data_IF_405564623899
#
_entry.id   IF_405564623899
#
_cell.length_a   1.000
_cell.length_b   1.000
_cell.length_c   1.000
_cell.angle_alpha   90.00
_cell.angle_beta   90.00
_cell.angle_gamma   90.00
#
_symmetry.space_group_name_H-M   'P 1'
#
loop_
_entity.id
_entity.type
_entity.pdbx_description
1 polymer ?
#
# COMPACT_ATOMS: atom_id res chain seq x y z
N UNK A 1 -69.42 -19.21 -9.31
CA UNK A 1 -68.37 -18.78 -10.06
C UNK A 1 -67.29 -17.91 -9.68
N UNK A 2 -66.61 -17.78 -9.07
CA UNK A 2 -65.94 -16.67 -8.88
C UNK A 2 -64.67 -16.21 -9.62
N UNK A 3 -64.40 -15.22 -10.50
CA UNK A 3 -63.36 -14.90 -11.14
C UNK A 3 -63.42 -13.25 -10.52
N UNK A 4 -62.20 -12.42 -10.66
CA UNK A 4 -60.72 -13.02 -10.19
C UNK A 4 -60.01 -12.06 -9.68
N UNK A 5 -59.43 -11.88 -8.35
CA UNK A 5 -58.54 -10.82 -7.53
C UNK A 5 -56.98 -11.13 -8.51
N UNK A 6 -56.62 -10.31 -9.54
CA UNK A 6 -55.23 -11.43 -10.09
C UNK A 6 -54.71 -9.73 -10.81
N UNK A 7 -55.78 -8.67 -11.16
CA UNK A 7 -55.05 -6.92 -11.61
C UNK A 7 -54.07 -6.73 -10.56
N UNK A 8 -54.83 -6.30 -9.65
CA UNK A 8 -54.22 -5.27 -8.41
C UNK A 8 -53.16 -5.51 -7.98
N UNK A 9 -52.06 -7.01 -7.98
CA UNK A 9 -51.27 -7.31 -7.78
C UNK A 9 -50.09 -7.47 -8.28
N UNK A 10 -49.91 -7.19 -9.96
CA UNK A 10 -49.39 -7.36 -10.86
C UNK A 10 -48.93 -5.67 -11.08
N UNK A 11 -49.45 -3.99 -10.12
CA UNK A 11 -49.86 -2.94 -10.67
C UNK A 11 -48.52 -2.88 -9.13
N UNK A 12 -49.27 -3.27 -8.14
CA UNK A 12 -48.79 -3.84 -6.90
C UNK A 12 -47.12 -4.03 -7.45
N UNK A 13 -46.85 -4.67 -7.93
CA UNK A 13 -45.59 -5.48 -8.25
C UNK A 13 -44.47 -4.66 -9.02
N UNK A 14 -45.27 -4.03 -10.04
CA UNK A 14 -44.35 -2.87 -10.81
C UNK A 14 -44.12 -1.86 -10.04
N UNK A 15 -44.77 -1.37 -9.38
CA UNK A 15 -44.57 -0.09 -8.89
C UNK A 15 -43.35 -0.06 -7.56
N UNK A 16 -43.25 -1.45 -7.10
CA UNK A 16 -42.39 -1.86 -6.02
C UNK A 16 -40.70 -2.02 -6.72
N UNK A 17 -41.09 -2.89 -7.91
CA UNK A 17 -39.63 -2.83 -9.17
C UNK A 17 -39.39 -1.85 -9.16
N UNK A 18 -40.05 -0.77 -10.28
CA UNK A 18 -39.97 0.77 -10.41
C UNK A 18 -39.31 1.45 -8.75
N UNK A 19 -39.83 1.58 -7.72
CA UNK A 19 -39.21 2.13 -6.92
C UNK A 19 -37.60 1.90 -6.75
N UNK A 20 -37.46 0.20 -6.55
CA UNK A 20 -36.41 -0.35 -5.90
C UNK A 20 -35.01 0.06 -6.86
N UNK A 21 -35.80 0.27 -8.37
CA UNK A 21 -34.97 0.62 -9.62
C UNK A 21 -34.70 2.16 -9.99
N UNK A 22 -35.74 2.79 -9.25
CA UNK A 22 -34.92 4.20 -8.88
C UNK A 22 -34.28 4.73 -7.49
N UNK A 23 -34.02 3.90 -6.44
CA UNK A 23 -33.22 3.64 -5.65
C UNK A 23 -32.06 3.19 -6.07
N UNK A 24 -31.81 1.95 -7.06
CA UNK A 24 -30.41 1.62 -6.97
C UNK A 24 -29.58 2.93 -8.06
N UNK A 25 -29.84 3.37 -9.22
CA UNK A 25 -30.00 4.32 -9.33
C UNK A 25 -29.09 5.83 -8.67
N UNK A 26 -30.04 6.20 -8.29
CA UNK A 26 -29.84 7.11 -7.14
C UNK A 26 -28.15 7.19 -5.97
N UNK A 27 -28.15 5.79 -5.59
CA UNK A 27 -26.65 5.36 -4.90
C UNK A 27 -25.56 5.19 -5.92
N UNK A 28 -25.81 5.08 -7.27
CA UNK A 28 -25.18 4.95 -8.16
C UNK A 28 -24.55 6.60 -8.65
N UNK A 29 -25.05 7.19 -8.61
CA UNK A 29 -25.27 8.40 -9.02
C UNK A 29 -24.71 9.25 -7.94
N UNK A 30 -24.88 8.84 -6.53
CA UNK A 30 -24.00 9.28 -5.07
C UNK A 30 -22.82 8.77 -5.47
N UNK A 31 -22.55 7.83 -5.43
CA UNK A 31 -21.15 6.65 -5.51
C UNK A 31 -20.21 7.50 -6.34
N UNK A 32 -20.82 7.54 -7.77
CA UNK A 32 -20.10 8.41 -9.01
C UNK A 32 -19.64 9.80 -8.25
N UNK A 33 -21.05 10.67 -7.88
CA UNK A 33 -20.45 11.56 -7.40
C UNK A 33 -19.45 11.79 -6.03
N UNK A 34 -19.78 11.17 -5.13
CA UNK A 34 -18.45 11.08 -4.62
C UNK A 34 -17.48 10.71 -4.99
N UNK A 35 -16.84 10.14 -6.30
CA UNK A 35 -15.55 9.43 -6.32
C UNK A 35 -15.46 10.91 -7.30
N UNK A 36 -15.89 11.93 -8.19
CA UNK A 36 -15.59 12.64 -8.81
C UNK A 36 -15.27 13.95 -7.93
N UNK A 37 -16.50 14.23 -6.84
CA UNK A 37 -15.83 15.52 -6.06
C UNK A 37 -14.78 15.56 -5.26
N UNK A 38 -14.14 13.80 -4.59
CA UNK A 38 -12.50 13.26 -4.04
C UNK A 38 -11.91 14.04 -5.27
N UNK A 39 -12.28 13.29 -6.72
CA UNK A 39 -10.95 13.80 -7.60
C UNK A 39 -10.89 15.37 -7.46
N UNK A 40 -11.43 16.09 -7.96
CA UNK A 40 -11.54 17.61 -8.16
C UNK A 40 -10.44 18.11 -7.30
N UNK A 41 -11.04 17.65 -5.67
CA UNK A 41 -10.35 18.62 -4.61
C UNK A 41 -8.65 17.49 -4.27
N UNK A 42 -8.93 16.31 -5.34
CA UNK A 42 -7.01 15.85 -5.29
C UNK A 42 -6.38 16.61 -6.34
N UNK A 43 -7.20 17.10 -7.53
CA UNK A 43 -6.45 17.64 -8.54
C UNK A 43 -5.80 19.21 -8.16
N UNK A 44 -7.20 19.61 -7.45
CA UNK A 44 -6.74 21.27 -6.66
C UNK A 44 -5.61 21.05 -5.94
N UNK A 45 -5.54 20.28 -5.46
CA UNK A 45 -4.55 19.85 -4.07
C UNK A 45 -2.88 19.32 -4.66
N UNK A 46 -3.11 19.04 -5.59
CA UNK A 46 -1.81 18.92 -6.94
C UNK A 46 -1.57 19.78 -7.47
N UNK A 47 -2.65 20.53 -8.12
CA UNK A 47 -2.20 22.11 -8.91
C UNK A 47 -1.59 23.13 -8.86
N UNK A 48 -0.64 23.24 -7.40
CA UNK A 48 0.19 24.01 -6.59
C UNK A 48 1.79 23.41 -7.09
N UNK A 49 2.33 24.30 -7.40
CA UNK A 49 4.09 24.05 -7.61
C UNK A 49 4.42 24.06 -6.09
N UNK A 50 4.29 23.01 -5.31
CA UNK A 50 5.49 23.33 -3.89
C UNK A 50 5.47 21.66 -4.00
N UNK A 51 6.66 21.94 -2.90
CA UNK A 51 7.61 20.99 -3.08
C UNK A 51 6.72 19.85 -2.35
N UNK A 52 6.08 19.43 -1.43
CA UNK A 52 5.55 18.91 -0.48
C UNK A 52 4.34 18.54 -1.45
N UNK A 53 3.68 19.12 -2.67
CA UNK A 53 3.11 18.48 -3.13
C UNK A 53 3.53 17.40 -4.68
N UNK A 54 5.08 17.84 -4.58
CA UNK A 54 5.33 17.54 -6.03
C UNK A 54 5.78 15.78 -5.11
N UNK A 55 6.05 15.78 -3.99
CA UNK A 55 6.53 14.33 -3.57
C UNK A 55 5.11 13.17 -3.35
N UNK A 56 3.80 13.96 -2.48
CA UNK A 56 3.17 12.97 -2.75
C UNK A 56 2.41 13.03 -3.97
N UNK A 57 2.37 14.24 -5.14
CA UNK A 57 2.19 13.59 -6.09
C UNK A 57 3.15 12.46 -7.35
N UNK A 58 3.91 12.37 -6.91
CA UNK A 58 4.75 11.52 -7.41
C UNK A 58 4.22 10.23 -6.56
N UNK A 59 4.20 9.50 -5.29
CA UNK A 59 3.89 8.59 -4.85
C UNK A 59 2.18 8.53 -5.27
N UNK A 60 1.49 9.64 -5.38
CA UNK A 60 -0.05 8.90 -5.90
C UNK A 60 -0.11 8.66 -7.21
N UNK A 61 0.61 9.29 -7.91
CA UNK A 61 1.14 8.59 -9.55
C UNK A 61 1.14 7.02 -9.60
N UNK A 62 2.05 6.90 -8.69
CA UNK A 62 2.18 5.40 -8.52
C UNK A 62 1.77 4.32 -8.32
N UNK A 63 0.84 4.81 -7.00
CA UNK A 63 -0.14 4.10 -6.26
C UNK A 63 -1.44 4.15 -7.47
N UNK A 64 -1.84 4.68 -7.92
CA UNK A 64 -3.13 4.61 -9.19
C UNK A 64 -3.12 3.76 -9.92
N UNK A 65 -1.56 4.36 -10.79
CA UNK A 65 -1.14 3.32 -11.82
C UNK A 65 -1.26 2.07 -11.76
N UNK A 66 -0.49 1.74 -10.33
CA UNK A 66 -0.95 0.12 -9.57
C UNK A 66 -2.24 -0.58 -9.81
N UNK A 67 -2.98 0.65 -9.08
CA UNK A 67 -4.65 0.54 -8.74
C UNK A 67 -5.41 0.40 -10.23
N UNK A 68 -4.93 0.96 -10.99
CA UNK A 68 -5.63 1.59 -12.60
C UNK A 68 -4.62 0.00 -13.08
N UNK A 69 -4.19 -0.66 -13.03
CA UNK A 69 -3.47 -1.26 -14.44
C UNK A 69 -2.91 -2.59 -13.79
N UNK A 70 -2.73 -2.58 -12.45
CA UNK A 70 -2.85 -3.73 -11.66
C UNK A 70 -1.01 -4.14 -12.17
N UNK A 71 -0.17 -3.30 -12.66
CA UNK A 71 0.99 -2.80 -12.62
C UNK A 71 1.97 -1.91 -11.93
N UNK A 72 3.22 -2.33 -11.47
CA UNK A 72 3.69 -1.25 -10.58
C UNK A 72 4.64 -0.98 -11.46
N UNK A 73 5.42 0.41 -11.26
CA UNK A 73 6.46 1.06 -11.85
C UNK A 73 7.39 1.25 -10.87
N UNK A 74 7.61 0.37 -9.76
CA UNK A 74 8.39 0.61 -8.57
C UNK A 74 9.74 -0.07 -8.99
N UNK A 75 11.19 0.29 -9.50
CA UNK A 75 11.94 -0.30 -9.92
C UNK A 75 12.50 -1.46 -8.96
N UNK A 76 12.44 -1.27 -7.61
CA UNK A 76 13.32 -1.63 -6.98
C UNK A 76 12.10 -3.28 -6.03
N UNK A 77 10.86 -3.41 -6.38
CA UNK A 77 9.91 -4.51 -6.06
C UNK A 77 9.50 -5.10 -7.31
N UNK A 78 9.77 -6.35 -7.36
CA UNK A 78 9.11 -7.55 -8.27
C UNK A 78 7.69 -7.97 -8.71
N UNK A 79 7.46 -7.74 -7.39
CA UNK A 79 5.74 -8.56 -7.46
C UNK A 79 4.88 -7.75 -6.21
N UNK A 80 4.24 -6.19 -6.73
CA UNK A 80 3.57 -5.35 -5.91
C UNK A 80 1.97 -5.32 -6.22
N UNK A 81 1.15 -5.96 -5.38
CA UNK A 81 0.09 -6.18 -5.71
C UNK A 81 -0.79 -4.88 -4.59
N UNK A 82 -0.01 -4.30 -3.89
CA UNK A 82 -0.20 -2.98 -3.26
C UNK A 82 0.18 -2.23 -2.33
N UNK A 83 0.45 -0.93 -2.51
CA UNK A 83 1.59 0.12 -1.36
C UNK A 83 0.62 1.03 -1.36
N UNK A 84 1.00 0.99 0.28
CA UNK A 84 1.11 2.47 0.54
C UNK A 84 2.10 2.59 1.19
N UNK A 85 1.75 4.50 1.20
CA UNK A 85 3.41 5.69 1.60
C UNK A 85 2.33 6.71 2.34
N UNK A 86 4.03 7.00 3.11
CA UNK A 86 3.16 8.29 4.36
C UNK A 86 4.79 8.98 4.03
N UNK A 87 4.45 10.34 3.38
CA UNK A 87 5.25 11.57 3.22
C UNK A 87 5.70 11.99 4.76
N UNK A 88 6.65 12.36 4.93
CA UNK A 88 6.76 13.42 6.33
C UNK A 88 7.18 14.44 5.90
N UNK A 89 7.41 15.91 7.12
CA UNK A 89 8.32 16.83 6.46
C UNK A 89 9.47 16.75 6.04
N UNK A 90 9.87 17.91 5.04
CA UNK A 90 11.13 17.69 4.75
C UNK A 90 12.38 18.39 4.93
N UNK A 91 13.74 18.30 5.05
CA UNK A 91 14.41 18.80 5.32
C UNK A 91 15.56 19.33 4.01
N UNK A 92 15.50 20.90 4.10
CA UNK A 92 16.01 21.19 2.90
C UNK A 92 17.75 21.24 3.15
N UNK A 93 18.31 20.69 2.27
CA UNK A 93 19.70 20.76 1.92
C UNK A 93 20.35 20.96 0.35
N UNK A 94 21.32 21.77 -0.15
CA UNK A 94 22.01 21.87 -0.58
C UNK A 94 20.59 22.12 -2.04
N UNK A 95 19.84 23.26 -1.43
CA UNK A 95 19.24 23.37 -2.90
C UNK A 95 17.63 22.26 -3.07
N UNK A 96 17.79 21.21 -2.45
CA UNK A 96 16.71 20.08 -2.22
C UNK A 96 15.92 19.95 -1.30
N UNK A 97 15.02 18.81 -1.02
CA UNK A 97 13.80 18.86 -0.53
C UNK A 97 13.82 17.51 -0.16
N UNK A 98 14.64 16.87 0.65
CA UNK A 98 14.43 15.58 1.30
C UNK A 98 13.58 14.36 2.62
N UNK A 99 12.47 14.44 1.66
CA UNK A 99 11.22 13.66 2.51
C UNK A 99 11.58 12.29 2.98
N UNK A 100 11.72 11.93 4.43
CA UNK A 100 11.70 11.24 5.17
C UNK A 100 10.07 9.88 4.57
N UNK A 101 10.24 9.32 3.92
CA UNK A 101 8.87 8.10 3.36
C UNK A 101 9.55 7.04 3.44
N UNK A 102 7.92 6.54 3.98
CA UNK A 102 7.92 5.18 4.43
C UNK A 102 6.67 4.33 3.55
N UNK A 103 7.58 3.50 2.53
CA UNK A 103 6.30 2.45 1.90
C UNK A 103 6.21 1.56 2.34
N UNK A 104 4.65 1.01 2.28
CA UNK A 104 4.05 -0.16 2.53
C UNK A 104 3.78 -0.95 1.72
N UNK A 105 5.28 -2.05 0.76
CA UNK A 105 4.05 -2.85 -0.26
C UNK A 105 3.90 -4.12 0.68
N UNK A 106 2.83 -4.23 -0.46
CA UNK A 106 2.08 -5.38 -0.25
C UNK A 106 1.55 -5.90 1.55
N UNK A 107 1.45 -4.52 2.21
CA UNK A 107 0.78 -4.59 3.42
C UNK A 107 1.83 -5.68 4.86
N UNK A 108 3.34 -5.25 4.05
CA UNK A 108 4.22 -5.94 4.68
C UNK A 108 5.24 -4.71 5.08
N UNK A 109 6.71 -5.30 5.57
CA UNK A 109 7.33 -4.25 6.35
C UNK A 109 7.59 -2.92 5.90
N UNK A 110 7.57 -2.03 6.87
CA UNK A 110 7.87 -0.25 6.15
C UNK A 110 9.26 -0.38 5.58
N UNK A 111 9.42 0.07 4.40
CA UNK A 111 10.74 0.34 3.65
C UNK A 111 11.09 1.76 4.18
N UNK A 112 11.69 2.52 4.74
CA UNK A 112 11.87 3.75 4.99
C UNK A 112 12.93 4.58 3.87
N UNK A 113 12.62 5.43 2.90
CA UNK A 113 13.12 5.33 2.12
C UNK A 113 13.55 7.28 2.36
N UNK A 114 14.24 7.98 0.94
CA UNK A 114 14.07 9.37 1.12
C UNK A 114 13.41 9.34 -0.22
N UNK A 115 12.45 10.74 -0.08
CA UNK A 115 11.92 11.40 -1.79
C UNK A 115 13.04 12.31 -1.94
N UNK A 116 13.41 12.50 -3.01
CA UNK A 116 14.24 13.91 -3.18
C UNK A 116 13.37 14.50 -4.37
N UNK A 117 13.37 16.06 -3.82
CA UNK A 117 12.54 16.69 -4.81
C UNK A 117 13.36 18.20 -4.86
N UNK A 118 13.77 18.41 -6.37
CA UNK A 118 14.08 19.53 -6.43
C UNK A 118 13.52 20.09 -7.69
N UNK A 119 13.65 21.52 -8.10
CA UNK A 119 13.82 22.67 -8.58
C UNK A 119 14.39 22.40 -9.97
N UNK A 120 13.48 21.97 -11.02
CA UNK A 120 13.73 22.59 -12.36
C UNK A 120 12.77 22.96 -13.42
N UNK A 121 13.36 24.28 -14.03
CA UNK A 121 12.87 25.30 -14.71
C UNK A 121 11.65 26.21 -13.51
N UNK A 122 11.78 26.40 -12.15
CA UNK A 122 11.11 26.78 -11.86
C UNK A 122 10.04 25.98 -11.19
N UNK A 123 10.07 24.50 -11.69
CA UNK A 123 9.04 23.68 -11.31
C UNK A 123 9.39 22.70 -10.49
N UNK A 124 8.99 22.14 -9.25
CA UNK A 124 8.93 21.42 -7.99
C UNK A 124 8.92 19.74 -8.82
N UNK A 125 9.72 18.95 -8.97
CA UNK A 125 10.11 17.23 -9.62
C UNK A 125 10.27 16.90 -8.48
N UNK A 126 9.97 15.51 -8.45
CA UNK A 126 11.29 14.23 -8.17
C UNK A 126 12.44 14.01 -8.88
N UNK A 127 13.36 13.86 -7.90
CA UNK A 127 14.44 13.42 -8.76
C UNK A 127 14.34 11.76 -8.70
N UNK A 128 13.43 11.21 -9.23
CA UNK A 128 13.39 9.69 -9.56
C UNK A 128 14.50 8.72 -9.01
N UNK A 129 16.11 9.44 -9.96
CA UNK A 129 17.15 8.21 -9.78
C UNK A 129 17.59 8.74 -8.73
N UNK A 130 17.67 9.62 -7.58
CA UNK A 130 18.03 9.64 -6.41
C UNK A 130 17.18 9.20 -5.19
N UNK A 131 15.89 9.61 -5.37
CA UNK A 131 14.77 8.55 -4.66
C UNK A 131 15.03 6.93 -5.01
N UNK A 132 14.83 6.31 -5.89
CA UNK A 132 15.04 4.72 -6.38
C UNK A 132 15.96 4.26 -5.72
N UNK A 133 17.47 4.86 -5.97
CA UNK A 133 18.44 4.82 -5.43
C UNK A 133 19.25 4.56 -3.85
N UNK A 134 17.69 5.80 -3.20
CA UNK A 134 17.64 6.05 -1.74
C UNK A 134 16.80 4.29 -1.45
N UNK A 135 15.88 4.27 -1.96
CA UNK A 135 15.21 2.83 -2.27
C UNK A 135 15.84 1.73 -2.48
N UNK A 136 16.80 1.45 -3.25
CA UNK A 136 17.79 0.53 -3.30
C UNK A 136 18.35 0.02 -1.81
N UNK A 137 19.22 1.35 -1.73
CA UNK A 137 20.02 1.43 -0.04
C UNK A 137 19.34 0.77 0.89
N UNK A 138 17.79 1.24 0.83
CA UNK A 138 16.93 1.49 2.19
C UNK A 138 16.63 -0.36 2.26
N UNK A 139 16.45 -0.88 0.81
CA UNK A 139 15.80 -2.47 0.66
C UNK A 139 16.96 -2.90 1.22
N UNK A 140 18.63 -2.55 0.85
CA UNK A 140 19.66 -3.98 1.06
C UNK A 140 19.70 -3.60 2.66
N UNK A 141 19.52 -2.19 3.27
CA UNK A 141 20.33 -2.03 5.17
C UNK A 141 18.95 -3.45 5.67
N UNK A 142 17.25 -2.99 5.20
CA UNK A 142 16.46 -3.48 5.77
C UNK A 142 16.85 -5.11 5.69
N UNK A 143 17.47 -5.62 4.86
CA UNK A 143 18.08 -7.01 4.60
C UNK A 143 18.97 -7.40 5.42
N UNK A 144 19.90 -6.95 5.51
CA UNK A 144 20.98 -6.98 6.22
C UNK A 144 20.76 -6.97 7.84
N UNK A 145 20.00 -6.00 8.17
CA UNK A 145 19.45 -5.67 9.42
C UNK A 145 18.84 -6.99 10.40
N UNK A 146 18.23 -7.82 9.25
CA UNK A 146 17.48 -8.97 9.56
C UNK A 146 18.05 -10.22 9.55
N UNK A 147 19.10 -10.31 8.75
CA UNK A 147 19.87 -11.18 8.48
C UNK A 147 20.34 -11.26 9.90
N UNK A 148 21.19 -10.68 9.65
CA UNK A 148 22.24 -10.01 11.30
C UNK A 148 21.34 -10.40 12.69
N UNK A 149 20.05 -9.55 12.50
CA UNK A 149 18.98 -9.87 13.83
C UNK A 149 19.06 -11.73 14.14
N UNK A 150 18.76 -12.06 12.53
CA UNK A 150 18.30 -13.84 12.81
C UNK A 150 19.11 -14.61 12.94
N UNK A 151 20.94 -14.31 12.71
CA UNK A 151 22.00 -14.26 13.16
C UNK A 151 22.24 -14.76 14.58
N UNK A 152 21.90 -13.16 15.07
CA UNK A 152 22.03 -12.87 16.44
C UNK A 152 20.81 -13.89 17.50
N UNK A 153 19.98 -13.94 17.12
CA UNK A 153 18.70 -14.37 17.63
C UNK A 153 18.93 -16.44 17.51
N UNK A 154 19.89 -17.03 16.43
CA UNK A 154 20.24 -18.51 16.05
C UNK A 154 20.69 -18.78 17.34
N UNK A 155 22.21 -17.64 17.61
CA UNK A 155 23.14 -17.75 18.35
C UNK A 155 22.69 -17.57 19.63
N UNK A 156 22.00 -16.73 20.34
CA UNK A 156 20.84 -16.97 21.51
C UNK A 156 20.42 -17.67 21.61
N UNK A 157 20.03 -19.12 20.77
CA UNK A 157 19.34 -20.03 21.24
C UNK A 157 20.36 -21.18 21.03
N UNK A 158 21.35 -21.07 20.15
CA UNK A 158 21.99 -22.21 20.62
C UNK A 158 23.12 -22.05 22.07
N UNK A 159 23.58 -20.79 22.00
CA UNK A 159 23.97 -20.57 23.50
C UNK A 159 22.78 -21.15 24.80
N UNK A 160 21.57 -21.04 24.94
CA UNK A 160 20.40 -21.26 25.69
C UNK A 160 20.24 -22.56 25.15
N UNK A 161 20.53 -23.56 24.44
CA UNK A 161 20.41 -25.11 23.60
C UNK A 161 21.84 -25.93 24.70
N UNK A 162 22.42 -24.97 25.33
CA UNK A 162 23.67 -26.13 25.52
C UNK A 162 23.48 -26.98 27.06
N UNK A 163 22.09 -26.72 27.49
CA UNK A 163 21.21 -28.14 28.45
C UNK A 163 21.33 -29.34 27.49
N UNK A 164 21.73 -30.46 27.02
CA UNK A 164 21.56 -31.98 26.85
C UNK A 164 20.04 -31.77 26.43
N UNK A 165 19.98 -31.06 25.26
CA UNK A 165 18.20 -31.24 24.50
C UNK A 165 18.21 -32.74 24.22
N UNK A 166 16.78 -33.27 24.81
CA UNK A 166 16.56 -34.44 24.18
C UNK A 166 16.21 -34.64 23.00
N UNK A 167 16.11 -35.58 22.06
CA UNK A 167 15.46 -35.67 20.95
C UNK A 167 13.95 -35.25 20.40
N UNK A 168 13.00 -34.94 21.58
CA UNK A 168 11.91 -34.13 21.06
C UNK A 168 11.76 -33.14 21.40
N UNK A 169 12.64 -32.44 22.61
CA UNK A 169 12.94 -31.14 22.40
C UNK A 169 13.37 -30.57 21.11
N UNK A 170 14.20 -31.18 20.56
CA UNK A 170 14.86 -30.53 19.40
C UNK A 170 14.00 -30.88 18.45
N UNK A 171 13.28 -31.93 17.90
CA UNK A 171 11.99 -32.06 16.92
C UNK A 171 10.67 -31.02 16.93
N UNK A 172 10.48 -30.72 18.39
CA UNK A 172 9.52 -29.94 18.90
C UNK A 172 10.01 -28.47 18.43
N UNK A 173 11.42 -27.78 19.00
CA UNK A 173 11.48 -26.50 18.61
C UNK A 173 12.18 -26.22 16.81
N UNK A 174 12.58 -27.65 15.63
CA UNK A 174 12.49 -27.61 15.21
C UNK A 174 10.98 -26.82 14.03
N UNK A 175 10.25 -27.96 14.10
CA UNK A 175 8.66 -27.31 14.33
C UNK A 175 8.63 -26.00 14.04
N UNK A 176 9.00 -25.67 15.48
CA UNK A 176 7.93 -24.11 15.77
C UNK A 176 9.30 -23.29 14.76
N UNK A 177 10.16 -23.64 14.46
CA UNK A 177 11.23 -22.54 13.67
C UNK A 177 10.33 -22.90 12.39
N UNK A 178 10.18 -23.98 11.88
CA UNK A 178 9.32 -23.85 10.21
C UNK A 178 8.03 -23.77 10.44
N UNK A 179 7.31 -23.73 11.22
CA UNK A 179 6.15 -22.68 11.41
C UNK A 179 6.57 -21.56 10.88
N UNK A 180 7.35 -20.89 11.92
CA UNK A 180 7.63 -19.29 12.03
C UNK A 180 8.33 -18.48 10.82
N UNK A 181 9.41 -19.81 10.05
CA UNK A 181 9.34 -19.45 8.52
C UNK A 181 8.36 -19.76 7.76
N UNK A 182 6.98 -20.82 7.63
CA UNK A 182 6.24 -21.14 6.82
C UNK A 182 4.94 -20.40 6.76
N UNK A 183 4.99 -19.87 8.08
CA UNK A 183 3.47 -18.25 8.52
C UNK A 183 4.07 -17.11 7.99
N UNK A 184 5.36 -16.88 7.49
CA UNK A 184 5.94 -15.34 6.82
C UNK A 184 6.25 -15.96 5.40
N UNK A 185 6.62 -17.13 4.54
CA UNK A 185 6.91 -16.94 3.12
C UNK A 185 5.71 -17.41 2.45
N UNK A 186 4.46 -16.88 2.69
CA UNK A 186 3.57 -16.96 1.27
C UNK A 186 3.84 -15.22 0.40
N UNK A 187 5.02 -15.33 -0.23
CA UNK A 187 4.70 -14.23 -0.97
C UNK A 187 4.22 -15.17 -2.03
#
# INVERSE_FOLDING_TARGET
>A
MVKKPIDHLKYLSREIVMKKFISFIVIIISLIGYGLYNKEKLNIWFGMNDHQQAAHQFWFTHKNTLDETGTSTLPFAKSVTGFEYIVQSPVEQDGKYYFETTLYINGQYPLPIYTVVKAVDGVWVVDENATFHSAGDASLNFYINRYLLTLDNADKFLVGSTTEMNKQEIAAQIKLIEQMFNDKYIL
#
